data_IF_414069998897
#
_entry.id   IF_414069998897
#
_cell.length_a   1.000
_cell.length_b   1.000
_cell.length_c   1.000
_cell.angle_alpha   90.00
_cell.angle_beta   90.00
_cell.angle_gamma   90.00
#
_symmetry.space_group_name_H-M   'P 1'
#
loop_
_entity.id
_entity.type
_entity.pdbx_description
1 polymer ?
#
# COMPACT_ATOMS: atom_id res chain seq x y z
N UNK A 1 -17.05 4.43 39.53
CA UNK A 1 -15.42 4.64 39.01
C UNK A 1 -15.73 4.71 38.15
N UNK A 2 -14.87 6.20 37.10
CA UNK A 2 -15.01 6.63 36.30
C UNK A 2 -13.63 5.81 35.76
N UNK A 3 -13.98 5.30 34.50
CA UNK A 3 -12.95 4.36 33.98
C UNK A 3 -11.85 5.39 32.73
N UNK A 4 -10.87 5.77 33.21
CA UNK A 4 -9.88 6.72 32.67
C UNK A 4 -9.62 6.40 31.11
N UNK A 5 -10.67 7.37 30.08
CA UNK A 5 -10.18 6.76 28.59
C UNK A 5 -8.27 7.31 28.50
N UNK A 6 -7.62 6.17 27.93
CA UNK A 6 -6.25 5.85 27.52
C UNK A 6 -6.05 7.40 26.84
N UNK A 7 -5.31 8.61 27.12
CA UNK A 7 -5.56 9.29 25.87
C UNK A 7 -3.95 8.91 24.97
N UNK A 8 -4.72 9.21 23.65
CA UNK A 8 -3.85 7.96 22.12
C UNK A 8 -2.30 8.50 22.43
N UNK A 9 -1.44 7.79 21.85
CA UNK A 9 -0.19 7.83 21.78
C UNK A 9 0.19 9.21 20.65
N UNK A 10 0.11 10.28 21.02
CA UNK A 10 0.95 11.38 20.20
C UNK A 10 2.12 11.61 19.67
N UNK A 11 2.55 10.18 18.92
CA UNK A 11 3.82 10.24 17.99
C UNK A 11 3.60 10.96 16.59
N UNK A 12 4.10 11.90 16.39
CA UNK A 12 4.58 12.72 14.90
C UNK A 12 5.48 12.60 14.55
N UNK A 13 5.49 12.93 12.53
CA UNK A 13 6.46 13.10 12.29
C UNK A 13 6.31 14.57 11.84
N UNK A 14 7.55 15.41 12.26
CA UNK A 14 7.48 16.94 11.58
C UNK A 14 8.86 16.60 10.52
N UNK A 15 7.98 17.37 8.97
CA UNK A 15 9.17 16.98 7.87
C UNK A 15 9.21 18.80 7.72
N UNK A 16 10.42 19.37 7.93
CA UNK A 16 11.22 20.76 8.05
C UNK A 16 11.68 20.85 6.09
N UNK A 17 11.01 21.61 5.72
CA UNK A 17 11.37 22.48 4.32
C UNK A 17 12.02 22.95 4.70
N UNK A 18 13.47 23.09 3.86
CA UNK A 18 14.05 24.83 3.63
C UNK A 18 13.84 25.40 2.96
N UNK A 19 12.73 26.47 2.99
CA UNK A 19 11.55 27.09 2.22
C UNK A 19 10.94 28.08 3.80
N UNK A 20 10.68 28.98 3.33
CA UNK A 20 9.73 29.88 3.88
C UNK A 20 7.99 29.96 3.78
N UNK A 21 7.54 30.48 5.14
CA UNK A 21 6.03 30.17 5.36
C UNK A 21 4.91 31.61 4.82
N UNK A 22 6.11 32.50 4.97
CA UNK A 22 5.06 34.01 4.22
C UNK A 22 4.64 33.85 3.18
N UNK A 23 5.17 33.08 1.51
CA UNK A 23 4.48 32.55 0.72
C UNK A 23 3.38 31.20 0.84
N UNK A 24 3.11 31.29 1.97
CA UNK A 24 1.79 30.04 2.66
C UNK A 24 0.86 30.55 2.85
N UNK A 25 0.69 31.46 3.41
CA UNK A 25 -0.69 32.48 4.01
C UNK A 25 -1.56 32.49 2.47
N UNK A 26 -1.25 32.57 1.44
CA UNK A 26 -2.49 32.35 0.47
C UNK A 26 -3.34 30.90 -0.11
N UNK A 27 -3.27 30.04 0.85
CA UNK A 27 -2.98 28.58 0.75
C UNK A 27 -4.24 28.02 0.41
N UNK A 28 -5.62 28.86 0.17
CA UNK A 28 -6.01 28.43 -0.72
C UNK A 28 -5.90 28.36 -2.69
N UNK A 29 -4.55 28.98 -2.83
CA UNK A 29 -4.03 28.78 -4.34
C UNK A 29 -2.83 28.00 -4.51
N UNK A 30 -2.80 27.07 -3.55
CA UNK A 30 -1.66 26.31 -3.69
C UNK A 30 -1.60 25.14 -4.88
N UNK A 31 -2.95 25.21 -5.51
CA UNK A 31 -3.01 24.70 -6.45
C UNK A 31 -2.13 24.78 -8.09
N UNK A 32 -2.33 26.23 -7.70
CA UNK A 32 -2.30 26.89 -9.37
C UNK A 32 -1.04 27.98 -9.81
N UNK A 33 0.04 27.86 -8.92
CA UNK A 33 1.24 28.60 -8.92
C UNK A 33 2.63 28.15 -8.62
N UNK A 34 2.58 26.89 -8.38
CA UNK A 34 4.28 26.47 -8.25
C UNK A 34 5.08 27.02 -9.19
N UNK A 35 5.60 28.79 -9.02
CA UNK A 35 6.62 29.32 -10.05
C UNK A 35 7.67 28.61 -9.78
N UNK A 36 8.06 27.06 -10.64
CA UNK A 36 9.40 26.43 -10.84
C UNK A 36 9.95 26.35 -9.76
N UNK A 37 10.47 24.75 -9.47
CA UNK A 37 11.75 23.92 -8.72
C UNK A 37 12.90 24.19 -8.55
N UNK A 38 13.23 25.43 -9.67
CA UNK A 38 14.08 26.39 -9.82
C UNK A 38 15.01 27.26 -8.74
N UNK A 39 13.49 27.86 -8.47
CA UNK A 39 13.60 29.42 -7.15
C UNK A 39 14.31 28.85 -5.82
N UNK A 40 14.38 27.62 -5.23
CA UNK A 40 14.26 27.42 -4.05
C UNK A 40 15.70 25.94 -4.14
N UNK A 41 16.77 26.33 -3.81
CA UNK A 41 17.21 24.65 -3.04
C UNK A 41 17.12 23.63 -2.13
N UNK A 42 15.74 23.53 -2.51
CA UNK A 42 15.12 22.53 -1.09
C UNK A 42 15.09 21.05 -1.86
N UNK A 43 15.50 20.41 -1.77
CA UNK A 43 15.82 18.64 -2.36
C UNK A 43 14.57 18.22 -1.90
N UNK A 44 13.86 18.22 -0.38
CA UNK A 44 12.87 17.85 -0.17
C UNK A 44 11.65 17.96 -0.72
N UNK A 45 11.44 19.30 -1.18
CA UNK A 45 10.32 20.13 -1.71
C UNK A 45 10.34 19.11 -3.78
N UNK A 46 11.55 19.26 -3.97
CA UNK A 46 11.45 18.29 -5.67
C UNK A 46 11.09 17.30 -5.36
N UNK A 47 11.38 16.53 -4.68
CA UNK A 47 11.26 14.82 -4.73
C UNK A 47 9.79 14.48 -3.84
N UNK A 48 9.17 15.32 -3.15
CA UNK A 48 7.82 15.23 -2.95
C UNK A 48 6.87 16.04 -3.20
N UNK A 49 6.66 17.10 -3.85
CA UNK A 49 6.10 17.72 -4.79
C UNK A 49 5.98 17.86 -6.49
N UNK A 50 5.12 17.73 -6.93
CA UNK A 50 4.74 17.98 -8.74
C UNK A 50 4.78 19.71 -8.88
N UNK A 51 4.06 20.05 -9.77
CA UNK A 51 4.22 20.97 -10.43
C UNK A 51 2.90 22.22 -9.77
N UNK A 52 1.87 21.59 -8.64
CA UNK A 52 1.16 21.66 -7.93
C UNK A 52 0.58 21.53 -6.83
N UNK A 53 0.97 20.22 -7.13
CA UNK A 53 0.56 18.59 -5.40
C UNK A 53 1.36 18.18 -5.35
N UNK A 54 1.41 18.08 -4.17
CA UNK A 54 2.37 16.70 -3.54
C UNK A 54 2.19 15.30 -4.94
N UNK A 55 3.51 14.47 -5.00
CA UNK A 55 2.55 13.30 -5.93
C UNK A 55 2.21 12.59 -5.24
N UNK A 56 1.08 11.76 -6.09
CA UNK A 56 -0.04 10.65 -5.77
C UNK A 56 0.52 9.97 -4.88
N UNK A 57 2.03 9.29 -4.90
CA UNK A 57 2.69 8.39 -4.32
C UNK A 57 3.44 8.60 -3.04
N UNK A 58 3.59 9.91 -2.53
CA UNK A 58 4.22 10.09 -1.89
C UNK A 58 2.64 10.96 -0.70
N UNK A 59 1.85 11.61 -1.04
CA UNK A 59 0.15 11.76 -0.08
C UNK A 59 -0.07 10.36 -0.09
N UNK A 60 -0.15 9.27 -0.77
CA UNK A 60 -0.61 8.13 -0.57
C UNK A 60 0.49 7.19 0.34
N UNK A 61 1.21 7.15 1.00
CA UNK A 61 2.35 6.73 1.47
C UNK A 61 1.90 7.87 2.84
N UNK A 62 1.84 8.99 3.09
CA UNK A 62 2.00 9.92 4.07
C UNK A 62 0.39 9.56 5.19
N UNK A 63 -0.33 9.09 4.16
CA UNK A 63 -1.86 8.98 5.04
C UNK A 63 -1.70 7.34 5.01
N UNK A 64 -0.74 6.48 4.92
CA UNK A 64 -0.43 5.26 5.45
C UNK A 64 0.24 4.86 6.78
N UNK A 65 0.97 6.13 7.12
CA UNK A 65 1.46 6.19 8.09
C UNK A 65 0.39 6.20 9.71
N UNK A 66 1.35 4.96 10.33
CA UNK A 66 0.43 4.86 12.14
C UNK A 66 0.54 6.48 12.50
N UNK A 67 1.29 7.25 12.24
CA UNK A 67 1.48 8.76 12.92
C UNK A 67 1.15 10.20 12.03
N UNK A 68 0.81 10.88 13.12
CA UNK A 68 0.79 12.17 12.44
C UNK A 68 1.62 12.87 12.05
N UNK A 69 1.65 13.19 10.44
CA UNK A 69 2.67 14.32 9.71
C UNK A 69 2.19 15.40 9.84
N UNK A 70 3.28 16.26 10.34
CA UNK A 70 3.37 17.68 10.12
C UNK A 70 4.59 17.93 9.35
N UNK A 71 3.99 19.31 8.17
CA UNK A 71 4.60 19.82 7.48
C UNK A 71 4.65 21.42 7.52
N UNK A 72 6.45 21.61 8.14
CA UNK A 72 6.64 23.03 8.28
C UNK A 72 7.96 23.57 7.88
N UNK A 73 8.50 24.49 8.06
CA UNK A 73 9.27 25.75 6.93
C UNK A 73 10.09 26.23 7.77
N UNK A 74 11.60 26.85 7.22
CA UNK A 74 12.55 27.22 7.84
C UNK A 74 12.50 28.56 8.60
N UNK A 75 11.53 29.39 8.45
CA UNK A 75 10.71 30.43 9.27
C UNK A 75 9.68 30.17 10.42
N UNK A 76 9.38 28.92 10.45
CA UNK A 76 8.62 28.14 11.46
C UNK A 76 9.23 27.35 12.54
N UNK A 77 10.20 26.88 11.89
CA UNK A 77 11.10 25.55 12.78
C UNK A 77 11.51 26.26 14.37
N UNK A 78 11.80 27.79 14.56
CA UNK A 78 11.91 27.81 15.74
C UNK A 78 10.64 27.99 17.30
N UNK A 79 9.27 27.78 16.03
CA UNK A 79 8.14 28.15 17.08
C UNK A 79 8.18 26.06 17.28
N UNK A 80 9.03 25.03 16.98
CA UNK A 80 8.82 23.57 17.46
C UNK A 80 10.51 23.35 18.53
N UNK A 81 11.20 24.27 18.43
CA UNK A 81 12.11 24.43 19.36
C UNK A 81 13.35 23.70 19.11
N UNK A 82 13.42 24.22 17.41
CA UNK A 82 14.63 24.04 16.82
C UNK A 82 15.79 25.19 16.21
N UNK A 83 16.20 25.81 17.23
CA UNK A 83 17.05 26.82 16.48
C UNK A 83 18.20 26.25 15.43
N UNK A 84 18.69 24.91 16.11
CA UNK A 84 20.06 24.92 15.13
C UNK A 84 19.90 23.61 14.01
N UNK A 85 19.27 23.44 13.78
CA UNK A 85 18.91 22.27 12.53
C UNK A 85 19.62 22.38 11.59
N UNK A 86 20.11 21.22 10.72
CA UNK A 86 20.48 21.62 9.52
C UNK A 86 19.22 21.28 8.42
N UNK A 87 18.47 21.86 7.38
CA UNK A 87 17.54 21.63 6.74
C UNK A 87 18.14 21.53 5.41
N UNK A 88 17.34 20.66 4.59
CA UNK A 88 15.43 20.02 5.34
C UNK A 88 16.07 19.01 6.02
N UNK A 89 14.99 18.24 7.24
CA UNK A 89 14.94 17.23 7.89
C UNK A 89 13.61 17.24 8.31
N UNK A 90 13.89 15.34 8.66
CA UNK A 90 12.75 15.20 9.28
C UNK A 90 13.07 14.34 10.33
N UNK A 91 11.74 15.09 11.40
CA UNK A 91 11.94 14.60 12.78
C UNK A 91 10.99 13.97 13.16
N UNK A 92 11.36 12.69 14.10
CA UNK A 92 10.57 12.00 14.52
C UNK A 92 10.02 12.33 16.17
N UNK A 93 8.91 12.64 16.49
CA UNK A 93 8.79 13.27 18.09
C UNK A 93 7.73 12.40 18.55
N UNK A 94 7.88 11.80 19.98
CA UNK A 94 7.27 11.62 20.77
C UNK A 94 7.15 11.93 22.40
N UNK A 95 6.38 12.01 23.12
CA UNK A 95 6.45 12.18 24.32
C UNK A 95 7.63 12.48 25.15
N UNK A 96 8.34 11.81 25.46
CA UNK A 96 10.03 11.53 25.59
C UNK A 96 11.34 12.26 24.75
N UNK A 97 11.39 12.23 23.35
CA UNK A 97 12.26 12.57 22.80
C UNK A 97 11.41 13.05 21.69
N UNK A 98 12.81 14.10 21.22
CA UNK A 98 12.72 14.60 19.67
C UNK A 98 14.11 14.07 19.24
N UNK A 99 13.79 13.57 17.63
CA UNK A 99 15.13 12.87 17.30
C UNK A 99 15.15 13.10 15.52
N UNK A 100 16.24 13.99 14.82
CA UNK A 100 16.32 13.57 13.46
C UNK A 100 16.55 11.93 13.06
N UNK A 101 15.41 11.94 12.51
CA UNK A 101 15.46 10.38 11.55
C UNK A 101 16.13 10.87 10.53
N UNK A 102 16.19 11.56 9.45
CA UNK A 102 16.38 12.00 8.07
C UNK A 102 17.08 12.86 8.45
N UNK A 103 18.08 13.32 8.12
CA UNK A 103 19.26 14.34 7.92
C UNK A 103 19.27 15.37 6.54
N UNK A 104 19.45 16.63 6.33
CA UNK A 104 19.91 17.03 5.09
C UNK A 104 20.60 16.44 4.40
N UNK A 105 21.91 15.97 4.93
CA UNK A 105 22.86 15.51 4.07
C UNK A 105 22.12 13.79 3.51
N UNK A 106 21.46 13.47 4.29
CA UNK A 106 20.88 12.09 3.51
C UNK A 106 19.82 12.50 2.51
N UNK A 107 18.45 13.62 2.99
CA UNK A 107 18.23 14.30 2.22
C UNK A 107 18.49 14.67 1.02
N UNK A 108 19.51 15.69 0.05
CA UNK A 108 19.79 16.17 -0.44
C UNK A 108 20.87 14.74 -1.54
N UNK A 109 20.92 13.63 -1.06
CA UNK A 109 21.42 12.57 -1.93
C UNK A 109 20.24 11.32 -2.11
N UNK A 110 19.51 12.16 -2.23
CA UNK A 110 18.03 11.42 -2.69
C UNK A 110 17.29 11.64 -3.92
N UNK A 111 17.17 11.10 -5.07
CA UNK A 111 16.54 11.63 -6.24
C UNK A 111 15.41 11.46 -6.43
N UNK A 112 14.88 10.36 -5.83
CA UNK A 112 13.72 9.92 -6.19
C UNK A 112 13.20 9.67 -4.96
N UNK A 113 11.22 9.93 -5.18
CA UNK A 113 10.40 9.92 -3.85
C UNK A 113 10.46 8.53 -3.37
N UNK A 114 10.73 7.24 -4.63
CA UNK A 114 11.04 5.94 -3.54
C UNK A 114 12.12 5.55 -2.81
N UNK A 115 13.10 6.57 -2.93
CA UNK A 115 14.22 6.18 -2.13
C UNK A 115 13.93 7.27 -0.54
N UNK A 116 13.10 7.92 -1.02
CA UNK A 116 13.01 9.14 0.41
C UNK A 116 12.05 7.57 1.24
N UNK A 117 10.64 7.62 0.46
CA UNK A 117 9.84 6.55 1.23
C UNK A 117 10.60 5.36 2.01
N UNK A 118 11.34 4.76 1.24
CA UNK A 118 12.42 3.63 1.59
C UNK A 118 12.90 3.80 2.80
N UNK A 119 14.06 4.76 3.09
CA UNK A 119 14.68 5.29 4.14
C UNK A 119 13.92 6.22 5.56
N UNK A 120 12.81 6.32 5.19
CA UNK A 120 11.47 6.97 6.51
C UNK A 120 11.26 5.42 6.52
N UNK A 121 10.66 4.63 5.97
CA UNK A 121 10.24 3.19 6.04
C UNK A 121 11.15 2.66 7.19
N UNK A 122 12.62 2.54 7.24
CA UNK A 122 13.28 1.90 7.44
C UNK A 122 13.45 2.43 8.95
N UNK A 123 14.00 3.59 8.93
CA UNK A 123 13.91 4.48 10.25
C UNK A 123 12.57 4.51 11.59
N UNK A 124 11.27 4.40 10.79
CA UNK A 124 10.16 4.25 11.42
C UNK A 124 10.52 2.75 12.05
N UNK A 125 10.99 1.53 11.59
CA UNK A 125 10.73 0.78 12.11
C UNK A 125 12.24 0.46 13.28
N UNK A 126 12.87 0.74 12.84
CA UNK A 126 14.04 1.72 14.03
C UNK A 126 13.37 2.32 15.05
N UNK A 127 12.23 3.22 14.81
CA UNK A 127 11.51 3.71 16.23
C UNK A 127 10.29 2.60 16.53
N UNK A 128 10.21 1.57 16.38
CA UNK A 128 9.30 0.45 17.01
C UNK A 128 7.77 0.41 16.09
N UNK A 129 7.76 1.66 14.87
CA UNK A 129 6.88 1.62 14.11
C UNK A 129 6.25 0.56 13.44
N UNK A 130 5.01 -0.22 12.97
CA UNK A 130 4.70 -0.73 11.47
C UNK A 130 4.07 -0.20 10.96
N UNK A 131 4.46 0.32 9.64
CA UNK A 131 3.73 0.97 8.36
C UNK A 131 2.51 -0.16 8.01
N UNK A 132 1.01 0.33 8.29
CA UNK A 132 0.55 -0.46 7.59
C UNK A 132 0.88 -0.02 6.15
N UNK A 133 1.18 -1.87 5.46
CA UNK A 133 1.61 -2.19 4.33
C UNK A 133 0.97 -1.93 3.27
N UNK A 134 1.58 -0.59 2.87
CA UNK A 134 0.35 -0.46 1.43
C UNK A 134 1.35 -1.30 -0.02
N UNK A 135 1.48 -2.65 0.13
CA UNK A 135 1.67 -3.25 -0.60
C UNK A 135 0.81 -3.48 -1.90
N UNK A 136 1.52 -1.92 -2.87
CA UNK A 136 1.51 -2.03 -4.37
C UNK A 136 2.45 -2.18 -4.78
N UNK A 137 2.71 -3.53 -5.23
CA UNK A 137 3.59 -3.76 -6.18
C UNK A 137 3.90 -2.90 -6.83
N UNK A 138 5.42 -1.77 -7.28
CA UNK A 138 5.22 -0.58 -7.97
C UNK A 138 5.40 -1.13 -9.41
N UNK A 139 5.52 -2.12 -10.21
CA UNK A 139 5.51 -1.93 -11.55
C UNK A 139 4.67 -1.23 -12.32
N UNK A 140 4.79 -0.49 -13.23
CA UNK A 140 4.18 -0.20 -14.46
C UNK A 140 3.12 -0.76 -15.41
N UNK A 141 2.61 -0.80 -16.38
CA UNK A 141 1.47 -1.31 -16.33
C UNK A 141 2.39 -1.87 -18.00
N UNK A 142 3.42 -1.18 -18.52
CA UNK A 142 4.03 -1.85 -19.28
C UNK A 142 5.13 -3.23 -18.80
N UNK A 143 5.49 -2.96 -17.41
CA UNK A 143 6.24 -3.86 -16.86
C UNK A 143 5.41 -5.34 -16.45
N UNK A 144 4.33 -4.96 -16.05
CA UNK A 144 3.04 -6.21 -16.42
C UNK A 144 2.77 -6.68 -17.29
N UNK A 145 2.55 -5.78 -18.23
CA UNK A 145 2.51 -7.09 -20.08
C UNK A 145 3.44 -7.45 -20.07
N UNK A 146 4.90 -7.26 -19.74
CA UNK A 146 6.17 -7.93 -19.86
C UNK A 146 6.51 -9.48 -19.27
N UNK A 147 5.79 -9.26 -17.92
CA UNK A 147 5.62 -9.81 -16.83
C UNK A 147 4.71 -10.69 -17.12
N UNK A 148 3.44 -10.89 -17.32
CA UNK A 148 1.81 -11.33 -17.30
C UNK A 148 1.88 -12.11 -18.61
N UNK A 149 0.90 -12.79 -18.73
CA UNK A 149 1.09 -13.60 -20.02
C UNK A 149 -0.81 -12.63 -19.98
N UNK A 150 -0.72 -12.65 -21.48
CA UNK A 150 -1.91 -12.09 -22.20
C UNK A 150 -3.21 -12.50 -21.35
N UNK A 151 -3.57 -13.41 -20.93
CA UNK A 151 -4.79 -13.84 -20.19
C UNK A 151 -4.76 -13.18 -18.82
N UNK A 152 -3.55 -13.63 -18.05
CA UNK A 152 -3.35 -13.20 -16.81
C UNK A 152 -3.46 -11.80 -16.69
N UNK A 153 -2.89 -10.93 -17.65
CA UNK A 153 -3.00 -9.23 -17.64
C UNK A 153 -4.76 -8.88 -18.02
N UNK A 154 -5.16 -10.00 -18.60
CA UNK A 154 -6.90 -9.46 -18.71
C UNK A 154 -7.58 -10.02 -17.50
N UNK A 155 -7.32 -10.64 -16.91
CA UNK A 155 -7.88 -11.00 -15.56
C UNK A 155 -7.34 -10.03 -14.56
N UNK A 156 -6.43 -10.30 -14.21
CA UNK A 156 -5.04 -9.33 -13.23
C UNK A 156 -5.26 -8.13 -12.80
N UNK A 157 -5.26 -7.35 -14.03
CA UNK A 157 -5.32 -5.95 -14.25
C UNK A 157 -6.46 -5.04 -14.96
N UNK A 158 -7.01 -5.63 -15.90
CA UNK A 158 -8.20 -5.80 -16.29
C UNK A 158 -9.97 -6.02 -16.14
N UNK A 159 -9.37 -6.32 -14.72
CA UNK A 159 -10.52 -6.68 -14.04
C UNK A 159 -11.63 -8.14 -15.10
N UNK A 160 -10.97 -8.69 -16.11
CA UNK A 160 -11.76 -9.80 -16.80
C UNK A 160 -12.29 -10.83 -15.92
N UNK A 161 -12.41 -11.91 -16.30
CA UNK A 161 -13.06 -13.24 -16.29
C UNK A 161 -13.12 -14.40 -16.66
N UNK A 162 -12.23 -15.55 -16.62
CA UNK A 162 -11.87 -16.36 -17.27
C UNK A 162 -13.60 -17.00 -17.86
N UNK A 163 -13.71 -17.84 -18.63
CA UNK A 163 -14.96 -18.78 -19.04
C UNK A 163 -15.08 -19.56 -17.70
N UNK A 164 -16.28 -20.14 -17.36
CA UNK A 164 -16.81 -21.16 -16.09
C UNK A 164 -16.54 -22.44 -16.40
N UNK A 165 -15.62 -23.10 -16.00
CA UNK A 165 -15.38 -24.48 -16.20
C UNK A 165 -14.24 -24.48 -17.01
N UNK A 166 -13.35 -23.63 -17.25
CA UNK A 166 -12.07 -23.94 -18.31
C UNK A 166 -10.48 -23.79 -17.87
N UNK A 167 -10.92 -22.99 -16.02
CA UNK A 167 -9.62 -23.08 -15.04
C UNK A 167 -8.89 -23.79 -15.03
N UNK A 168 -8.03 -24.32 -14.90
CA UNK A 168 -6.75 -25.22 -15.10
C UNK A 168 -7.48 -25.51 -12.86
N UNK A 169 -7.27 -24.89 -12.53
CA UNK A 169 -7.39 -25.17 -10.61
C UNK A 169 -9.04 -25.14 -10.38
N UNK A 170 -10.10 -25.27 -11.54
CA UNK A 170 -11.70 -25.34 -11.43
C UNK A 170 -11.59 -26.82 -10.42
N UNK A 171 -11.49 -27.25 -11.11
CA UNK A 171 -11.51 -29.30 -10.45
C UNK A 171 -9.83 -29.93 -10.01
N UNK A 172 -9.51 -28.69 -9.63
CA UNK A 172 -7.74 -29.56 -8.87
C UNK A 172 -8.18 -29.71 -7.64
N UNK A 173 -7.74 -30.43 -7.19
CA UNK A 173 -7.59 -30.19 -5.48
C UNK A 173 -6.49 -31.26 -4.30
N UNK A 174 -5.16 -30.75 -5.43
CA UNK A 174 -4.14 -31.56 -4.87
C UNK A 174 -3.80 -30.09 -3.50
N UNK A 175 -2.77 -31.24 -2.67
CA UNK A 175 -2.48 -30.48 -1.37
C UNK A 175 -1.22 -29.67 -1.44
N UNK A 176 -1.77 -27.89 -1.16
CA UNK A 176 -0.58 -27.30 -1.17
C UNK A 176 -0.84 -25.62 -1.48
N UNK A 177 -0.25 -24.92 -1.94
CA UNK A 177 -0.83 -23.61 -1.67
C UNK A 177 -1.07 -22.39 -2.80
N UNK A 178 -2.20 -21.82 -3.13
CA UNK A 178 -2.72 -20.72 -4.42
C UNK A 178 -1.80 -19.82 -3.66
N UNK A 179 -0.96 -19.21 -4.84
CA UNK A 179 -0.76 -17.88 -4.57
C UNK A 179 -0.68 -16.94 -5.84
N UNK A 180 -0.56 -15.72 -5.65
CA UNK A 180 -1.34 -14.73 -6.60
C UNK A 180 0.17 -14.94 -8.06
N UNK A 181 -0.96 -15.24 -8.90
CA UNK A 181 -0.17 -15.11 -10.91
C UNK A 181 0.51 -14.06 -10.82
N UNK A 182 0.07 -12.82 -10.13
CA UNK A 182 0.68 -11.76 -10.42
C UNK A 182 1.61 -11.83 -9.87
N UNK A 183 2.31 -11.45 -8.38
CA UNK A 183 3.09 -11.84 -7.53
C UNK A 183 3.32 -12.61 -6.55
N UNK A 184 3.12 -13.85 -6.83
CA UNK A 184 3.20 -14.80 -6.34
C UNK A 184 2.92 -14.77 -4.56
N UNK A 185 2.31 -13.98 -4.11
CA UNK A 185 1.72 -14.08 -3.05
C UNK A 185 0.67 -15.10 -2.52
N UNK A 186 1.14 -15.67 -1.19
CA UNK A 186 0.42 -16.82 -0.78
C UNK A 186 -1.62 -16.49 -0.74
N UNK A 187 -1.89 -16.91 -1.16
CA UNK A 187 -3.73 -16.19 -1.15
C UNK A 187 -4.54 -17.19 -0.52
N UNK A 188 -4.46 -18.69 -0.85
CA UNK A 188 -5.20 -19.60 0.05
C UNK A 188 -4.41 -21.02 0.31
N UNK A 189 -4.70 -22.00 0.40
CA UNK A 189 -4.48 -22.83 1.20
C UNK A 189 -5.81 -24.10 0.85
N UNK A 190 -5.20 -25.01 0.21
CA UNK A 190 -5.51 -26.57 -0.34
C UNK A 190 -6.96 -26.66 0.56
N UNK A 191 -6.58 -26.51 2.01
CA UNK A 191 -7.62 -27.16 3.35
C UNK A 191 -8.94 -26.26 2.74
N UNK A 192 -8.77 -25.24 2.27
CA UNK A 192 -9.69 -24.67 2.38
C UNK A 192 -10.89 -24.49 1.04
N UNK A 193 -10.24 -25.28 0.11
CA UNK A 193 -10.88 -25.13 -1.32
C UNK A 193 -11.93 -26.72 -1.12
N UNK A 194 -12.84 -26.20 -1.90
CA UNK A 194 -13.93 -27.15 -2.22
C UNK A 194 -15.03 -27.47 -3.36
N UNK A 195 -15.77 -28.12 -3.86
CA UNK A 195 -16.79 -28.19 -4.79
C UNK A 195 -17.98 -27.59 -4.91
N UNK A 196 -17.65 -26.10 -5.19
CA UNK A 196 -18.89 -25.47 -5.03
C UNK A 196 -20.13 -25.09 -6.28
N UNK A 197 -19.33 -26.01 -7.46
CA UNK A 197 -20.30 -26.38 -9.00
C UNK A 197 -20.22 -25.04 -9.44
N UNK A 198 -19.59 -23.76 -9.00
CA UNK A 198 -19.57 -22.70 -9.50
C UNK A 198 -19.22 -22.35 -10.80
N UNK A 199 -17.96 -23.25 -11.24
CA UNK A 199 -17.22 -23.15 -12.47
C UNK A 199 -15.81 -22.12 -12.55
N UNK A 200 -15.56 -22.14 -11.40
CA UNK A 200 -14.02 -21.34 -11.32
C UNK A 200 -13.76 -22.37 -9.59
N UNK A 201 -12.46 -22.24 -9.26
CA UNK A 201 -11.84 -22.43 -7.61
C UNK A 201 -12.91 -21.65 -6.78
N UNK A 202 -13.24 -22.57 -5.79
CA UNK A 202 -13.67 -22.05 -4.64
C UNK A 202 -13.35 -22.36 -3.23
N UNK A 203 -12.93 -21.57 -2.28
CA UNK A 203 -12.44 -21.44 -0.98
C UNK A 203 -13.30 -21.12 -0.06
N UNK A 204 -13.60 -21.48 0.75
CA UNK A 204 -14.52 -21.13 1.84
C UNK A 204 -13.65 -19.90 2.83
N UNK A 205 -12.27 -20.09 2.87
CA UNK A 205 -11.42 -19.08 3.55
C UNK A 205 -10.11 -18.88 2.59
N UNK A 206 -10.11 -17.30 3.07
CA UNK A 206 -8.61 -16.80 2.58
C UNK A 206 -7.39 -16.76 3.55
N UNK A 207 -6.30 -16.75 3.19
CA UNK A 207 -5.08 -16.68 3.92
C UNK A 207 -5.04 -15.16 4.86
N UNK A 208 -4.99 -14.87 6.07
CA UNK A 208 -4.87 -13.28 6.95
C UNK A 208 -4.15 -12.34 5.97
N UNK A 209 -5.41 -10.97 5.77
CA UNK A 209 -4.24 -10.21 5.79
C UNK A 209 -3.78 -10.40 4.15
N UNK A 210 -4.08 -11.14 3.04
CA UNK A 210 -3.83 -11.16 1.77
C UNK A 210 -4.56 -10.66 0.66
N UNK A 211 -6.18 -10.59 0.88
CA UNK A 211 -6.85 -10.02 0.14
C UNK A 211 -7.84 -9.25 0.79
N UNK A 212 -7.97 -7.67 -0.24
CA UNK A 212 -8.56 -6.70 -0.31
C UNK A 212 -9.93 -6.68 -0.58
N UNK A 213 -11.18 -6.14 0.11
CA UNK A 213 -12.37 -6.20 -0.46
C UNK A 213 -13.12 -5.16 -1.06
N UNK A 214 -13.76 -4.99 -1.90
CA UNK A 214 -14.22 -3.80 -2.43
C UNK A 214 -15.82 -3.85 -3.11
N UNK A 215 -16.79 -2.90 -2.81
CA UNK A 215 -17.28 -2.89 -3.72
C UNK A 215 -17.57 -3.15 -5.05
N UNK A 216 -18.27 -4.14 -6.05
CA UNK A 216 -18.13 -3.72 -7.31
C UNK A 216 -19.90 -3.72 -7.74
N UNK A 217 -20.32 -2.41 -7.90
CA UNK A 217 -21.08 -1.94 -8.47
C UNK A 217 -21.53 -2.40 -10.15
N UNK A 218 -20.70 -2.81 -10.88
CA UNK A 218 -20.53 -2.95 -12.58
C UNK A 218 -21.82 -4.35 -13.09
N UNK A 219 -21.78 -3.52 -14.11
CA UNK A 219 -22.88 -4.53 -15.07
C UNK A 219 -24.99 -4.93 -13.99
N UNK A 220 -24.79 -3.79 -13.54
CA UNK A 220 -25.82 -3.99 -12.54
C UNK A 220 -26.14 -4.74 -11.37
N UNK A 221 -25.00 -4.98 -11.06
CA UNK A 221 -25.06 -6.09 -9.85
C UNK A 221 -24.35 -5.38 -8.47
N UNK A 222 -24.27 -6.01 -7.36
CA UNK A 222 -23.70 -5.61 -6.35
C UNK A 222 -23.13 -6.77 -5.67
N UNK A 223 -21.41 -7.06 -5.82
CA UNK A 223 -20.62 -8.20 -5.88
C UNK A 223 -19.40 -7.17 -4.67
N UNK A 224 -19.24 -8.42 -3.76
CA UNK A 224 -17.60 -8.31 -3.56
C UNK A 224 -16.73 -8.46 -3.94
N UNK A 225 -15.72 -7.65 -5.07
CA UNK A 225 -14.47 -7.52 -5.84
C UNK A 225 -13.82 -7.98 -4.79
N UNK A 226 -12.46 -9.28 -4.95
CA UNK A 226 -11.59 -9.64 -4.18
C UNK A 226 -10.33 -9.21 -4.68
N UNK A 227 -9.55 -8.59 -4.19
CA UNK A 227 -8.12 -7.98 -5.19
C UNK A 227 -6.83 -8.70 -4.07
N UNK A 228 -5.91 -9.18 -4.91
CA UNK A 228 -4.63 -9.50 -3.96
C UNK A 228 -4.06 -8.51 -3.54
N UNK A 229 -3.98 -8.16 -2.15
CA UNK A 229 -4.01 -7.18 -0.84
C UNK A 229 -2.23 -6.70 -1.30
N UNK A 230 -1.44 -7.52 -2.39
CA UNK A 230 -0.05 -6.91 -2.59
C UNK A 230 0.38 -6.54 -3.70
N UNK A 231 0.00 -6.44 -4.86
CA UNK A 231 -0.21 -6.31 -5.75
C UNK A 231 -1.35 -5.49 -6.46
N UNK A 232 -2.69 -5.67 -5.76
CA UNK A 232 -3.72 -4.98 -6.29
C UNK A 232 -4.67 -5.80 -7.48
N UNK A 233 -4.33 -7.01 -8.11
CA UNK A 233 -4.29 -8.00 -9.24
C UNK A 233 -5.62 -8.51 -8.61
N UNK A 234 -6.72 -8.71 -9.69
CA UNK A 234 -8.01 -8.64 -9.58
C UNK A 234 -8.32 -10.08 -9.53
N UNK A 235 -8.76 -10.90 -8.27
CA UNK A 235 -9.02 -12.30 -8.01
C UNK A 235 -10.24 -12.76 -8.85
N UNK A 236 -10.95 -12.02 -8.51
CA UNK A 236 -12.62 -12.41 -8.50
C UNK A 236 -13.43 -12.14 -7.72
N UNK A 237 -14.48 -12.45 -7.14
CA UNK A 237 -15.77 -12.28 -6.26
C UNK A 237 -15.90 -12.87 -4.50
N UNK A 238 -16.31 -12.33 -3.92
CA UNK A 238 -16.81 -13.29 -2.61
C UNK A 238 -18.26 -12.89 -2.07
N UNK A 239 -18.68 -14.17 -1.89
CA UNK A 239 -20.62 -14.60 -1.37
C UNK A 239 -20.55 -15.31 -0.59
N UNK A 240 -21.42 -14.38 0.19
CA UNK A 240 -22.20 -15.29 1.76
C UNK A 240 -23.12 -16.67 1.45
N UNK A 241 -22.84 -17.19 0.11
CA UNK A 241 -23.23 -18.35 0.20
C UNK A 241 -22.29 -19.79 0.27
N UNK A 242 -21.24 -19.77 1.50
CA UNK A 242 -20.70 -20.56 1.36
C UNK A 242 -20.54 -21.65 2.39
N UNK A 243 -19.52 -22.54 2.67
CA UNK A 243 -20.03 -23.98 3.75
C UNK A 243 -19.56 -23.12 4.68
N UNK A 244 -19.77 -23.97 6.10
CA UNK A 244 -19.25 -23.80 7.22
C UNK A 244 -18.12 -24.01 7.24
N UNK A 245 -16.93 -23.39 7.89
CA UNK A 245 -17.15 -22.54 9.33
C UNK A 245 -17.43 -20.74 8.68
N UNK A 246 -16.75 -20.57 7.19
CA UNK A 246 -16.87 -18.82 7.42
C UNK A 246 -18.20 -18.68 7.11
N UNK A 247 -19.07 -19.43 6.00
CA UNK A 247 -20.20 -19.13 5.51
C UNK A 247 -19.62 -18.24 4.35
N UNK A 248 -18.82 -18.01 3.88
CA UNK A 248 -17.93 -17.32 2.81
C UNK A 248 -17.75 -17.99 1.51
N UNK A 249 -17.77 -17.87 0.11
CA UNK A 249 -17.52 -18.43 -0.68
C UNK A 249 -16.17 -17.04 -1.99
N UNK A 250 -15.18 -17.67 -1.65
CA UNK A 250 -14.32 -17.10 -2.77
C UNK A 250 -14.55 -17.81 -4.08
N UNK A 251 -15.14 -17.11 -4.99
CA UNK A 251 -15.12 -17.21 -6.29
C UNK A 251 -13.88 -16.48 -7.07
N UNK A 252 -12.91 -17.64 -7.49
CA UNK A 252 -11.13 -17.33 -7.94
C UNK A 252 -11.29 -17.41 -9.35
N UNK A 253 -10.99 -16.59 -10.44
CA UNK A 253 -10.15 -16.76 -11.26
C UNK A 253 -8.81 -18.02 -11.03
N UNK A 254 -9.28 -19.09 -11.65
CA UNK A 254 -7.85 -19.89 -12.03
C UNK A 254 -6.91 -19.17 -12.09
N UNK A 255 -6.76 -18.04 -13.11
CA UNK A 255 -5.87 -17.60 -14.11
C UNK A 255 -5.07 -16.32 -13.25
N UNK A 256 -6.16 -16.36 -12.42
CA UNK A 256 -5.08 -15.23 -11.25
C UNK A 256 -4.46 -15.65 -9.89
N UNK A 257 -4.12 -16.89 -9.77
CA UNK A 257 -3.95 -18.01 -9.02
C UNK A 257 -2.67 -18.87 -9.71
N UNK A 258 -1.63 -19.28 -9.09
CA UNK A 258 -0.39 -20.18 -9.31
C UNK A 258 -0.54 -21.26 -8.46
N UNK A 259 -0.19 -22.35 -8.08
CA UNK A 259 -0.13 -23.35 -7.34
C UNK A 259 1.41 -24.34 -7.28
N UNK A 260 1.60 -23.93 -5.76
CA UNK A 260 3.05 -24.90 -5.13
C UNK A 260 2.42 -26.20 -4.40
N UNK A 261 3.11 -27.28 -4.95
CA UNK A 261 2.84 -28.17 -3.79
C UNK A 261 3.15 -28.46 -2.69
N UNK A 262 2.35 -29.19 -1.80
CA UNK A 262 2.40 -29.23 -0.34
C UNK A 262 3.65 -30.26 0.11
N UNK A 263 5.14 -30.75 -0.75
CA UNK A 263 5.22 -31.59 -0.76
C UNK A 263 6.67 -31.73 0.34
N UNK A 264 6.27 -32.52 1.37
CA UNK A 264 7.47 -33.21 2.67
C UNK A 264 8.69 -32.82 1.99
N UNK A 265 9.48 -32.76 1.96
CA UNK A 265 10.81 -32.15 2.47
C UNK A 265 11.37 -33.28 3.28
N UNK A 266 10.94 -34.46 3.25
CA UNK A 266 11.77 -35.30 4.34
C UNK A 266 12.83 -36.21 3.19
N UNK A 267 13.68 -36.12 3.58
CA UNK A 267 15.23 -36.69 3.27
C UNK A 267 14.93 -38.25 3.05
#
# INVERSE_FOLDING_TARGET
MSGALCREDESELIFIYNAKSGLVNEFLDFAHKIVSPSTYNCNLCAISYGNFTMKKKWSDYISSLPVKSTFTYKDKVSEYGYDNIKLPSIIFQDKSKSKVIISSEEINKLKKIDQLINILSDRLKDQGMSIKKQNKNNLSEQEWKEKLTPEEYHILREKGTERPFTGEYDKFYEDGTYKCAGCGTELFSSSSKYDSGCGWPAFYEALPEKIEESEDNSFGMRRIEITCENCGGHLGHVFNDGPQPSGLRYCVNSISLDFESGDDDND
#
